data_IF_858080919193
#
_entry.id   IF_858080919193
#
_cell.length_a   1.000
_cell.length_b   1.000
_cell.length_c   1.000
_cell.angle_alpha   90.00
_cell.angle_beta   90.00
_cell.angle_gamma   90.00
#
_symmetry.space_group_name_H-M   'P 1'
#
loop_
_entity.id
_entity.type
_entity.pdbx_description
1 polymer ?
#
# COMPACT_ATOMS: atom_id res chain seq x y z
N UNK A 1 8.34 7.19 -8.50
CA UNK A 1 7.89 8.39 -9.42
C UNK A 1 7.75 8.05 -11.05
N UNK A 2 7.37 8.33 -11.75
CA UNK A 2 6.08 8.06 -13.33
C UNK A 2 6.36 9.13 -13.86
N UNK A 3 6.30 9.32 -15.37
CA UNK A 3 5.52 10.67 -15.89
C UNK A 3 3.98 9.93 -16.24
N UNK A 4 3.21 11.12 -16.13
CA UNK A 4 1.82 10.85 -16.38
C UNK A 4 1.70 10.28 -18.05
N UNK A 5 1.01 9.20 -18.16
CA UNK A 5 0.46 8.97 -19.65
C UNK A 5 -1.06 8.28 -19.62
N UNK A 6 -1.97 7.75 -20.97
CA UNK A 6 -3.05 7.73 -20.99
C UNK A 6 -3.65 6.70 -20.22
N UNK A 7 -2.58 5.33 -19.56
CA UNK A 7 -3.07 4.59 -19.20
C UNK A 7 -3.26 5.10 -17.57
N UNK A 8 -3.52 3.45 -16.78
CA UNK A 8 -3.59 3.47 -15.30
C UNK A 8 -2.04 3.09 -14.68
N UNK A 9 -1.25 4.27 -14.29
CA UNK A 9 0.06 3.99 -13.42
C UNK A 9 0.92 3.35 -14.42
N UNK A 10 1.05 3.56 -15.63
CA UNK A 10 1.85 2.88 -17.02
C UNK A 10 2.98 3.68 -17.50
N UNK A 11 3.13 4.74 -16.74
CA UNK A 11 4.09 5.98 -17.58
C UNK A 11 5.62 5.54 -17.43
N UNK A 12 6.59 5.70 -17.97
CA UNK A 12 7.98 5.69 -17.77
C UNK A 12 8.48 6.07 -16.41
N UNK A 13 8.96 5.42 -15.37
CA UNK A 13 9.94 5.66 -14.33
C UNK A 13 11.10 6.54 -14.39
N UNK A 14 10.89 7.80 -13.62
CA UNK A 14 12.11 8.54 -12.91
C UNK A 14 13.00 8.17 -11.94
N UNK A 15 12.22 7.81 -11.08
CA UNK A 15 13.02 6.67 -10.10
C UNK A 15 12.32 6.47 -8.89
N UNK A 16 13.17 4.78 -8.68
CA UNK A 16 12.33 3.68 -7.46
C UNK A 16 13.15 4.60 -6.25
N UNK A 17 12.06 4.07 -5.19
CA UNK A 17 12.90 3.49 -3.79
C UNK A 17 12.32 2.30 -3.07
N UNK A 18 13.27 1.64 -2.48
CA UNK A 18 12.54 0.26 -1.96
C UNK A 18 12.88 0.68 -0.39
N UNK A 19 12.19 0.01 0.23
CA UNK A 19 11.57 -0.34 1.24
C UNK A 19 11.41 -1.64 2.16
N UNK A 20 11.82 -1.89 3.12
CA UNK A 20 11.32 -3.78 3.74
C UNK A 20 9.87 -3.50 4.62
N UNK A 21 9.25 -3.96 4.12
CA UNK A 21 7.57 -4.12 5.32
C UNK A 21 8.42 -5.53 6.27
N UNK A 22 8.17 -5.04 7.47
CA UNK A 22 8.59 -5.59 8.34
C UNK A 22 7.24 -6.28 9.05
N UNK A 23 7.44 -7.67 9.87
CA UNK A 23 6.47 -8.75 10.25
C UNK A 23 5.77 -8.48 10.94
N UNK A 24 5.80 -7.16 11.50
CA UNK A 24 5.13 -6.19 12.35
C UNK A 24 4.81 -4.96 12.32
N UNK A 25 4.95 -4.95 11.07
CA UNK A 25 4.21 -3.71 10.19
C UNK A 25 3.11 -3.34 9.69
N UNK A 26 2.27 -2.45 10.65
CA UNK A 26 0.86 -2.13 10.45
C UNK A 26 0.93 -0.78 8.98
N UNK A 27 -0.25 -0.66 8.76
CA UNK A 27 -0.60 0.37 7.84
C UNK A 27 0.12 1.42 7.68
N UNK A 28 -0.43 2.16 9.65
CA UNK A 28 0.61 3.37 9.55
C UNK A 28 3.06 3.41 9.71
N UNK A 29 2.59 2.36 10.08
CA UNK A 29 4.51 2.03 9.36
C UNK A 29 4.46 2.01 8.17
N UNK A 30 3.82 1.54 7.44
CA UNK A 30 3.85 1.21 6.04
C UNK A 30 3.66 2.95 5.41
N UNK A 31 2.84 3.43 5.52
CA UNK A 31 3.02 4.94 5.64
C UNK A 31 3.90 6.08 5.63
N UNK A 32 4.38 5.84 6.84
CA UNK A 32 5.73 6.62 7.04
C UNK A 32 7.02 6.23 6.33
N UNK A 33 7.10 4.72 5.75
CA UNK A 33 8.18 4.53 5.11
C UNK A 33 8.30 4.87 3.52
N UNK A 34 6.74 4.99 3.51
CA UNK A 34 6.39 5.18 1.71
C UNK A 34 6.35 6.80 1.79
N UNK A 35 6.53 7.65 2.63
CA UNK A 35 6.25 8.80 2.73
C UNK A 35 8.18 9.65 2.85
N UNK A 36 8.88 8.89 3.47
CA UNK A 36 10.14 8.53 3.78
C UNK A 36 10.69 8.73 2.48
N UNK A 37 10.54 7.84 1.59
CA UNK A 37 11.18 7.51 0.34
C UNK A 37 10.43 8.23 -0.69
N UNK A 38 9.08 8.73 -0.85
CA UNK A 38 8.75 9.92 -1.31
C UNK A 38 9.47 11.26 -1.43
N UNK A 39 10.08 11.25 -0.13
CA UNK A 39 10.84 12.67 0.28
C UNK A 39 12.46 12.35 -0.49
N UNK A 40 12.87 11.30 -0.01
CA UNK A 40 14.30 11.09 -1.20
C UNK A 40 14.01 11.04 -2.32
N UNK A 41 13.55 10.39 -3.22
CA UNK A 41 12.50 10.43 -4.55
C UNK A 41 12.45 12.31 -4.99
N UNK A 42 11.58 12.75 -4.48
CA UNK A 42 11.57 14.57 -4.79
C UNK A 42 12.67 15.33 -4.59
N UNK A 43 13.20 15.40 -3.58
CA UNK A 43 14.78 15.60 -3.45
C UNK A 43 15.82 15.37 -4.65
N UNK A 44 15.67 14.02 -4.98
CA UNK A 44 16.70 13.74 -6.05
C UNK A 44 16.20 14.14 -7.41
N UNK A 45 15.16 13.87 -8.07
CA UNK A 45 14.78 14.14 -9.17
C UNK A 45 13.60 15.27 -9.68
N UNK A 46 13.02 16.17 -8.78
CA UNK A 46 12.46 17.11 -8.82
C UNK A 46 13.32 18.14 -9.63
N UNK A 47 15.05 18.58 -9.05
CA UNK A 47 15.89 19.34 -9.73
C UNK A 47 15.54 18.67 -11.39
N UNK A 48 16.07 16.88 -11.66
CA UNK A 48 16.08 16.52 -12.80
C UNK A 48 14.86 17.00 -13.72
N UNK A 49 13.40 17.11 -13.20
CA UNK A 49 12.37 17.41 -13.97
C UNK A 49 12.43 18.74 -14.67
N UNK A 50 12.83 19.57 -13.26
CA UNK A 50 12.91 20.90 -13.99
C UNK A 50 13.98 21.30 -15.11
N UNK A 51 15.20 20.93 -15.03
CA UNK A 51 15.60 20.94 -16.02
C UNK A 51 15.75 19.77 -17.42
N UNK A 52 14.26 19.68 -17.04
CA UNK A 52 14.34 18.67 -18.34
C UNK A 52 14.99 17.23 -18.59
N UNK A 53 16.19 17.11 -17.99
CA UNK A 53 17.01 16.18 -17.83
C UNK A 53 16.86 14.56 -16.62
N UNK A 54 15.47 14.81 -16.32
CA UNK A 54 15.17 13.23 -15.69
C UNK A 54 14.96 12.22 -16.66
N UNK A 55 15.39 11.01 -15.79
CA UNK A 55 15.16 9.51 -17.24
C UNK A 55 13.67 9.33 -17.36
N UNK A 56 14.28 8.64 -17.96
CA UNK A 56 12.66 7.88 -18.81
C UNK A 56 12.77 6.64 -18.77
N UNK A 57 12.62 5.56 -18.41
CA UNK A 57 13.18 4.22 -17.64
C UNK A 57 11.20 3.52 -18.47
N UNK A 58 11.39 2.36 -19.63
CA UNK A 58 9.93 2.13 -19.54
C UNK A 58 9.70 1.27 -18.63
N UNK A 59 8.24 1.20 -18.20
CA UNK A 59 7.81 -0.28 -16.93
C UNK A 59 8.09 -1.68 -18.32
N UNK A 60 8.16 -2.30 -17.80
CA UNK A 60 8.03 -4.15 -17.85
C UNK A 60 6.61 -4.26 -17.65
N UNK A 61 5.49 -3.80 -19.42
CA UNK A 61 4.26 -4.19 -19.06
C UNK A 61 3.91 -5.55 -18.63
N UNK A 62 4.56 -6.60 -18.70
CA UNK A 62 4.77 -8.00 -18.57
C UNK A 62 4.36 -8.58 -17.06
N UNK A 63 5.26 -7.88 -16.42
CA UNK A 63 5.26 -7.97 -14.84
C UNK A 63 4.12 -7.05 -14.16
N UNK A 64 3.55 -6.10 -14.91
CA UNK A 64 2.61 -5.51 -14.15
C UNK A 64 1.32 -6.22 -13.42
N UNK A 65 0.80 -5.34 -11.97
CA UNK A 65 0.08 -6.25 -11.42
C UNK A 65 -0.65 -5.32 -10.66
N UNK A 66 -2.33 -5.25 -11.15
CA UNK A 66 -3.52 -4.03 -10.87
C UNK A 66 -4.44 -5.18 -9.52
N UNK A 67 -4.85 -4.18 -8.82
CA UNK A 67 -5.48 -4.45 -7.78
C UNK A 67 -6.80 -3.50 -7.87
N UNK A 68 -7.56 -3.88 -7.36
CA UNK A 68 -9.25 -3.05 -7.70
C UNK A 68 -9.31 -2.35 -6.59
N UNK A 69 -9.73 -1.48 -6.68
CA UNK A 69 -10.68 -0.40 -5.36
C UNK A 69 -11.20 -1.30 -4.60
N UNK A 70 -10.46 -1.27 -3.48
CA UNK A 70 -11.23 -2.09 -2.27
C UNK A 70 -12.75 -1.22 -1.62
N UNK A 71 -13.43 -1.56 -1.11
CA UNK A 71 -14.51 -1.62 -0.03
C UNK A 71 -14.32 -1.01 1.09
N UNK A 72 -15.36 -0.70 1.61
CA UNK A 72 -15.65 -1.13 3.22
C UNK A 72 -16.09 -2.19 3.42
N UNK A 73 -16.99 -3.25 2.60
CA UNK A 73 -17.08 -4.62 2.86
C UNK A 73 -15.96 -5.55 2.80
N UNK A 74 -14.72 -4.95 2.02
CA UNK A 74 -13.46 -5.81 2.39
C UNK A 74 -13.23 -5.81 3.71
N UNK A 75 -13.57 -5.16 4.48
CA UNK A 75 -12.45 -5.04 5.96
C UNK A 75 -13.08 -5.91 6.75
N UNK A 76 -14.43 -6.57 5.99
CA UNK A 76 -14.81 -7.92 6.70
C UNK A 76 -13.86 -9.08 7.00
N UNK A 77 -14.02 -9.57 8.31
CA UNK A 77 -13.02 -10.57 8.72
C UNK A 77 -14.15 -11.67 8.59
N UNK A 78 -13.40 -13.01 7.84
CA UNK A 78 -14.49 -14.09 7.68
C UNK A 78 -13.93 -15.35 8.29
N UNK A 79 -14.54 -15.81 9.13
CA UNK A 79 -13.83 -16.20 10.23
C UNK A 79 -14.06 -17.90 9.95
N UNK A 80 -15.26 -17.69 8.86
CA UNK A 80 -15.09 -19.33 8.65
C UNK A 80 -14.24 -19.92 7.34
N UNK A 81 -13.94 -18.78 6.84
CA UNK A 81 -13.00 -18.96 5.57
C UNK A 81 -11.21 -18.27 5.59
N UNK A 82 -11.34 -17.32 6.17
CA UNK A 82 -9.66 -16.84 6.27
C UNK A 82 -9.01 -17.28 7.45
N UNK A 83 -7.54 -18.11 6.66
CA UNK A 83 -6.85 -18.43 7.70
C UNK A 83 -6.31 -17.41 8.65
N UNK A 84 -5.80 -17.76 10.17
CA UNK A 84 -5.20 -16.71 10.81
C UNK A 84 -4.39 -15.79 10.04
N UNK A 85 -3.56 -15.97 9.53
CA UNK A 85 -2.42 -15.09 8.60
C UNK A 85 -3.12 -14.59 7.99
N UNK A 86 -3.95 -14.95 7.45
CA UNK A 86 -5.00 -14.06 6.59
C UNK A 86 -5.46 -12.70 7.66
N UNK A 87 -6.67 -13.44 8.39
CA UNK A 87 -6.69 -12.85 9.53
C UNK A 87 -5.64 -11.37 9.69
N UNK A 88 -4.61 -11.55 10.53
CA UNK A 88 -3.33 -10.78 10.70
C UNK A 88 -2.71 -9.81 10.16
N UNK A 89 -2.63 -10.34 8.35
CA UNK A 89 -2.35 -9.92 7.31
C UNK A 89 -3.52 -8.51 7.20
N UNK A 90 -4.90 -8.76 7.18
CA UNK A 90 -6.39 -7.74 6.59
C UNK A 90 -6.01 -7.15 7.92
N UNK A 91 -5.84 -7.26 9.77
CA UNK A 91 -5.79 -6.17 10.88
C UNK A 91 -4.55 -5.07 10.40
N UNK A 92 -3.29 -5.97 9.78
CA UNK A 92 -2.00 -5.38 9.68
C UNK A 92 -2.14 -4.09 8.64
N UNK A 93 -2.83 -4.57 7.36
CA UNK A 93 -2.70 -3.61 6.11
C UNK A 93 -4.75 -2.23 6.29
N UNK A 94 -5.01 -2.43 6.67
CA UNK A 94 -6.78 -1.90 7.52
C UNK A 94 -6.32 -1.81 8.60
N UNK A 95 -5.20 -1.41 9.80
CA UNK A 95 -4.87 -0.76 10.48
C UNK A 95 -5.19 0.79 10.48
N UNK A 96 -5.18 1.74 11.50
CA UNK A 96 -4.92 3.22 11.30
C UNK A 96 -3.82 3.72 10.35
N UNK A 97 -4.30 4.62 9.71
CA UNK A 97 -5.03 5.54 9.70
C UNK A 97 -6.55 5.22 9.52
N UNK A 98 -6.84 3.51 8.61
CA UNK A 98 -7.99 2.68 7.76
C UNK A 98 -9.23 2.53 8.92
N UNK A 99 -9.83 2.14 7.98
CA UNK A 99 -11.33 2.11 8.94
C UNK A 99 -11.44 0.53 10.14
N UNK A 100 -10.07 0.16 10.40
CA UNK A 100 -10.20 -1.12 10.53
C UNK A 100 -10.76 -2.85 9.87
N UNK A 101 -10.01 -3.92 10.14
CA UNK A 101 -10.75 -5.08 9.62
C UNK A 101 -12.04 -5.28 11.16
N UNK A 102 -12.96 -5.86 10.91
CA UNK A 102 -13.93 -6.05 11.71
C UNK A 102 -14.49 -7.70 11.40
N UNK A 103 -15.41 -7.45 12.34
CA UNK A 103 -16.54 -8.87 12.16
C UNK A 103 -17.93 -7.79 12.59
N UNK A 104 -19.09 -8.89 12.29
CA UNK A 104 -20.53 -8.73 13.16
C UNK A 104 -20.22 -9.29 14.38
N UNK A 105 -20.91 -8.33 15.55
CA UNK A 105 -21.32 -9.59 16.33
C UNK A 105 -22.56 -8.89 17.27
N UNK A 106 -23.21 -9.55 17.46
CA UNK A 106 -25.22 -9.03 17.65
C UNK A 106 -25.44 -7.72 16.63
N UNK A 107 -25.29 -7.46 15.64
CA UNK A 107 -25.64 -6.27 14.88
C UNK A 107 -24.73 -5.52 14.98
N UNK A 108 -23.40 -5.77 15.62
CA UNK A 108 -22.54 -4.22 15.77
C UNK A 108 -20.85 -4.97 15.41
N UNK A 109 -20.75 -3.54 15.08
CA UNK A 109 -18.90 -4.22 13.79
C UNK A 109 -18.26 -3.94 15.56
N UNK A 110 -17.65 -5.18 15.69
CA UNK A 110 -16.23 -5.18 16.54
C UNK A 110 -14.75 -4.68 15.82
N UNK A 111 -14.19 -4.18 15.98
CA UNK A 111 -12.95 -3.85 14.92
C UNK A 111 -11.84 -4.21 15.57
N UNK A 112 -10.32 -4.24 14.77
CA UNK A 112 -9.67 -4.83 15.46
C UNK A 112 -8.74 -3.98 14.79
N UNK A 113 -7.59 -3.62 15.37
CA UNK A 113 -6.85 -2.95 15.12
C UNK A 113 -5.26 -2.98 15.56
N UNK A 114 -4.88 -4.21 16.01
CA UNK A 114 -3.74 -4.47 16.23
C UNK A 114 -4.10 -6.21 16.24
N UNK A 115 -3.07 -7.31 16.68
CA UNK A 115 -3.47 -8.72 16.82
C UNK A 115 -1.86 -9.08 16.78
N UNK A 116 -1.84 -10.30 17.34
CA UNK A 116 -0.47 -11.46 17.47
C UNK A 116 -0.84 -12.41 17.39
N UNK A 117 0.20 -13.54 16.19
CA UNK A 117 -0.14 -14.58 15.80
C UNK A 117 0.83 -15.31 16.97
N UNK A 118 0.64 -16.62 18.06
CA UNK A 118 1.53 -17.31 18.63
C UNK A 118 1.53 -18.80 17.45
#
# INVERSE_FOLDING_TARGET
MFYLSEGLDDGDIIGQERFEIAEKDHAEDAYEKVTACGTVLLRRYLPLIIKGTASRIKQDHSKATIFPKLSLKNNQIDLDNDTADEIYKKIRALSKPYRGAYIMKDGKKLIFWRAELE
#
